data_IF_189499727910
#
_entry.id   IF_189499727910
#
_cell.length_a   1.000
_cell.length_b   1.000
_cell.length_c   1.000
_cell.angle_alpha   90.00
_cell.angle_beta   90.00
_cell.angle_gamma   90.00
#
_symmetry.space_group_name_H-M   'P 1'
#
loop_
_entity.id
_entity.type
_entity.pdbx_description
1 polymer ?
#
# COMPACT_ATOMS: atom_id res chain seq x y z
N UNK A 1 4.22 -12.49 22.01
CA UNK A 1 4.42 -11.26 21.60
C UNK A 1 3.63 -10.90 20.20
N UNK A 2 2.61 -9.42 19.79
CA UNK A 2 2.10 -9.74 18.59
C UNK A 2 1.95 -8.05 18.56
N UNK A 3 1.31 -7.57 17.36
CA UNK A 3 1.04 -6.58 17.04
C UNK A 3 -0.42 -6.60 17.04
N UNK A 4 -1.01 -5.30 17.35
CA UNK A 4 -2.89 -5.28 16.85
C UNK A 4 -3.44 -3.60 16.13
N UNK A 5 -3.74 -3.69 15.84
CA UNK A 5 -4.69 -2.25 15.15
C UNK A 5 -4.89 -1.69 16.50
N UNK A 6 -4.56 -0.10 16.19
CA UNK A 6 -4.02 0.72 17.46
C UNK A 6 -5.62 1.23 17.53
N UNK A 7 -6.38 1.15 16.20
CA UNK A 7 -7.82 1.84 16.00
C UNK A 7 -8.43 0.50 15.39
N UNK A 8 -9.98 1.08 14.95
CA UNK A 8 -10.70 0.07 14.24
C UNK A 8 -10.42 -0.05 12.77
N UNK A 9 -10.81 -1.08 12.02
CA UNK A 9 -9.94 -1.40 10.80
C UNK A 9 -10.86 -0.07 9.82
N UNK A 10 -12.26 -0.17 10.08
CA UNK A 10 -13.18 0.96 9.56
C UNK A 10 -12.72 2.55 9.35
N UNK A 11 -11.81 2.69 10.17
CA UNK A 11 -11.24 4.01 10.49
C UNK A 11 -10.30 3.96 9.92
N UNK A 12 -9.14 2.81 9.75
CA UNK A 12 -7.86 3.44 8.59
C UNK A 12 -8.38 2.99 7.46
N UNK A 13 -7.26 4.38 6.79
CA UNK A 13 -7.49 5.18 5.33
C UNK A 13 -6.28 3.46 5.13
N UNK A 14 -6.24 2.88 3.76
CA UNK A 14 -5.34 2.80 2.71
C UNK A 14 -4.15 3.57 3.15
N UNK A 15 -4.90 5.17 2.23
CA UNK A 15 -4.00 6.38 2.17
C UNK A 15 -2.82 6.37 3.70
N UNK A 16 -3.20 6.05 4.84
CA UNK A 16 -3.04 6.38 5.96
C UNK A 16 -1.99 5.24 6.29
N UNK A 17 -2.21 4.34 5.42
CA UNK A 17 -0.85 2.80 5.57
C UNK A 17 0.34 3.18 4.86
N UNK A 18 -0.03 3.59 3.77
CA UNK A 18 0.35 4.54 2.55
C UNK A 18 1.61 5.37 2.82
N UNK A 19 0.93 6.41 3.86
CA UNK A 19 1.65 7.27 3.74
C UNK A 19 2.67 7.10 5.37
N UNK A 20 2.46 6.06 6.36
CA UNK A 20 2.93 5.38 6.93
C UNK A 20 4.50 4.72 6.73
N UNK A 21 4.61 4.54 5.46
CA UNK A 21 5.89 3.57 4.94
C UNK A 21 7.04 4.86 3.86
N UNK A 22 6.21 5.78 2.98
CA UNK A 22 6.50 6.38 2.28
C UNK A 22 6.36 7.92 2.72
N UNK A 23 7.08 8.70 3.08
CA UNK A 23 6.94 10.36 3.22
C UNK A 23 6.07 10.95 2.82
N UNK A 24 5.41 10.70 1.20
CA UNK A 24 4.69 11.28 0.63
C UNK A 24 4.16 10.19 -0.62
N UNK A 25 3.29 10.01 -0.83
CA UNK A 25 2.64 9.26 -2.16
C UNK A 25 3.28 10.59 -3.24
N UNK A 26 4.35 10.87 -3.35
CA UNK A 26 4.59 12.03 -4.40
C UNK A 26 5.38 11.19 -5.46
N UNK A 27 4.80 11.52 -6.77
CA UNK A 27 5.64 11.32 -8.14
C UNK A 27 6.47 12.29 -8.27
N UNK A 28 6.45 13.19 -7.81
CA UNK A 28 8.03 14.23 -8.22
C UNK A 28 9.09 14.38 -7.14
N UNK A 29 9.93 14.65 -7.87
CA UNK A 29 11.46 14.78 -7.12
C UNK A 29 11.98 15.73 -6.30
N UNK A 30 10.83 16.26 -5.73
CA UNK A 30 10.97 17.56 -5.28
C UNK A 30 9.70 18.05 -3.74
N UNK A 31 9.48 16.94 -3.44
CA UNK A 31 8.54 16.19 -2.38
C UNK A 31 7.38 17.14 -2.62
N UNK A 32 6.63 17.82 -3.64
CA UNK A 32 5.95 18.91 -3.99
C UNK A 32 6.32 19.96 -3.49
N UNK A 33 7.55 20.32 -3.63
CA UNK A 33 7.71 21.60 -3.38
C UNK A 33 8.33 22.66 -4.41
N UNK A 34 7.64 22.26 -5.23
CA UNK A 34 7.83 22.72 -6.64
C UNK A 34 9.42 23.69 -6.71
N UNK A 35 10.44 23.33 -6.53
CA UNK A 35 11.75 23.82 -6.28
C UNK A 35 12.61 22.65 -6.81
N UNK A 36 11.93 22.25 -8.25
CA UNK A 36 12.76 21.06 -8.39
C UNK A 36 13.90 21.77 -9.90
N UNK A 37 13.82 22.35 -10.59
CA UNK A 37 14.99 23.59 -11.28
C UNK A 37 15.21 24.70 -10.65
N UNK A 38 16.43 25.00 -9.97
CA UNK A 38 16.58 26.38 -9.74
C UNK A 38 15.99 27.27 -8.49
N UNK A 39 14.87 26.72 -7.72
CA UNK A 39 14.05 27.01 -7.18
C UNK A 39 12.68 27.48 -7.85
N UNK A 40 12.18 26.79 -9.29
CA UNK A 40 11.40 27.10 -9.89
C UNK A 40 10.86 25.45 -10.71
N UNK A 41 9.67 25.27 -11.07
CA UNK A 41 8.76 24.24 -10.66
C UNK A 41 9.49 23.61 -12.02
N UNK A 42 9.58 22.31 -12.03
CA UNK A 42 9.32 21.06 -13.29
C UNK A 42 8.50 21.45 -14.43
N UNK A 43 9.16 21.15 -15.46
CA UNK A 43 8.07 21.16 -16.76
C UNK A 43 6.53 20.16 -16.72
N UNK A 44 7.07 19.47 -15.89
CA UNK A 44 5.53 18.31 -15.23
C UNK A 44 5.10 18.77 -14.15
N UNK A 45 5.63 19.48 -13.14
CA UNK A 45 5.67 19.48 -11.87
C UNK A 45 3.83 19.60 -11.44
N UNK A 46 2.98 20.24 -12.04
CA UNK A 46 2.05 20.32 -12.00
C UNK A 46 1.02 19.13 -12.68
N UNK A 47 1.43 18.41 -13.44
CA UNK A 47 1.02 17.12 -13.60
C UNK A 47 1.21 15.54 -12.93
N UNK A 48 2.65 16.12 -11.87
CA UNK A 48 2.69 15.19 -11.04
C UNK A 48 2.10 15.32 -9.85
N UNK A 49 2.18 16.56 -9.22
CA UNK A 49 1.22 17.24 -8.48
C UNK A 49 -0.52 16.75 -8.74
N UNK A 50 -0.93 16.99 -9.51
CA UNK A 50 -2.58 17.00 -9.84
C UNK A 50 -2.56 15.52 -9.86
N UNK A 51 -1.41 14.15 -10.45
CA UNK A 51 -1.72 12.73 -10.12
C UNK A 51 -1.46 11.95 -9.27
N UNK A 52 -0.62 12.51 -8.01
CA UNK A 52 -0.14 12.68 -6.54
C UNK A 52 -1.61 12.55 -6.10
N UNK A 53 -1.97 13.70 -6.12
CA UNK A 53 -3.28 13.91 -5.09
C UNK A 53 -4.69 13.05 -5.86
N UNK A 54 -5.03 12.93 -7.12
CA UNK A 54 -6.42 11.90 -6.88
C UNK A 54 -5.89 10.62 -6.88
N UNK A 55 -4.61 9.94 -6.60
CA UNK A 55 -3.95 8.89 -6.03
C UNK A 55 -4.27 8.63 -4.39
N UNK A 56 -3.74 9.60 -3.97
CA UNK A 56 -3.87 10.31 -2.39
C UNK A 56 -5.74 10.33 -2.30
N UNK A 57 -6.54 10.59 -3.10
CA UNK A 57 -7.65 10.67 -2.86
C UNK A 57 -8.38 9.50 -3.07
N UNK A 58 -8.41 8.36 -3.98
CA UNK A 58 -8.50 7.31 -4.17
C UNK A 58 -8.03 6.51 -3.02
N UNK A 59 -7.51 6.75 -2.60
CA UNK A 59 -6.97 5.57 -1.43
C UNK A 59 -7.13 6.21 -0.01
N UNK A 60 -7.52 7.31 0.03
CA UNK A 60 -8.19 8.20 0.97
C UNK A 60 -9.49 7.55 1.43
N UNK A 61 -10.50 7.09 0.56
CA UNK A 61 -11.58 6.88 -0.01
C UNK A 61 -11.66 5.38 0.52
N UNK A 62 -10.71 4.42 0.55
CA UNK A 62 -10.84 3.31 0.77
C UNK A 62 -10.51 2.52 2.63
N UNK A 63 -11.07 2.05 3.32
CA UNK A 63 -10.61 1.83 4.50
C UNK A 63 -9.96 0.45 4.30
N UNK A 64 -9.11 0.01 5.45
CA UNK A 64 -8.62 -1.43 5.67
C UNK A 64 -9.79 -2.33 6.07
N UNK A 65 -10.92 -2.16 6.21
CA UNK A 65 -11.86 -2.60 6.46
C UNK A 65 -12.83 -3.20 5.30
N UNK A 66 -12.95 -2.08 4.25
CA UNK A 66 -13.48 -2.13 3.08
C UNK A 66 -12.30 -3.01 1.93
N UNK A 67 -11.03 -2.98 2.22
CA UNK A 67 -10.56 -3.88 1.69
C UNK A 67 -10.01 -5.15 1.79
N UNK A 68 -10.32 -5.84 3.35
CA UNK A 68 -10.08 -6.86 3.50
C UNK A 68 -11.79 -7.98 3.26
N UNK A 69 -12.53 -6.76 3.22
CA UNK A 69 -14.05 -7.11 2.97
C UNK A 69 -14.37 -7.55 1.07
N UNK A 70 -13.56 -7.24 0.59
CA UNK A 70 -13.79 -7.52 -1.10
C UNK A 70 -13.50 -9.07 -1.32
N UNK A 71 -14.31 -9.82 -1.90
CA UNK A 71 -14.03 -11.24 -2.25
C UNK A 71 -12.89 -11.51 -3.12
N UNK A 72 -12.26 -10.77 -3.96
CA UNK A 72 -10.63 -11.16 -4.81
C UNK A 72 -9.69 -10.99 -3.60
N UNK A 73 -9.86 -10.47 -2.79
CA UNK A 73 -8.81 -9.83 -1.93
C UNK A 73 -8.55 -11.54 -0.75
N UNK A 74 -10.11 -12.09 -0.03
CA UNK A 74 -10.21 -13.10 0.03
C UNK A 74 -10.08 -14.12 -0.51
N UNK A 75 -10.13 -14.54 -1.51
CA UNK A 75 -9.91 -15.63 -2.22
C UNK A 75 -8.24 -15.37 -2.54
N UNK A 76 -7.24 -14.13 -2.69
CA UNK A 76 -5.85 -14.38 -2.39
C UNK A 76 -5.75 -14.61 -1.11
N UNK A 77 -6.10 -14.15 -0.34
CA UNK A 77 -5.49 -14.69 1.48
C UNK A 77 -5.93 -15.92 1.39
N UNK A 78 -6.96 -16.39 1.04
CA UNK A 78 -7.05 -18.25 1.49
C UNK A 78 -6.19 -19.02 0.58
N UNK A 79 -5.41 -19.00 -1.02
CA UNK A 79 -4.69 -19.13 -1.44
C UNK A 79 -3.59 -19.35 -0.82
N UNK A 80 -3.09 -18.10 -0.38
CA UNK A 80 -1.82 -17.68 0.14
C UNK A 80 -1.42 -18.36 1.65
N UNK A 81 -2.31 -18.73 2.42
CA UNK A 81 -2.60 -19.49 3.53
C UNK A 81 -2.42 -21.07 3.09
N UNK A 82 -2.93 -21.40 1.94
CA UNK A 82 -2.78 -22.87 1.78
C UNK A 82 -1.33 -23.36 1.03
N UNK A 83 -0.30 -22.22 1.31
CA UNK A 83 0.99 -22.31 0.47
C UNK A 83 2.00 -22.53 2.07
N UNK A 84 1.38 -22.54 3.07
CA UNK A 84 2.65 -22.22 4.03
C UNK A 84 1.90 -23.60 5.10
N UNK A 85 1.71 -24.53 4.55
CA UNK A 85 1.62 -26.08 5.34
C UNK A 85 1.76 -27.50 4.37
N UNK A 86 2.99 -27.53 3.93
CA UNK A 86 3.55 -28.89 3.26
C UNK A 86 4.77 -28.89 2.77
N UNK A 87 5.53 -28.82 3.06
CA UNK A 87 6.78 -29.33 3.29
C UNK A 87 7.79 -29.54 4.68
N UNK A 88 7.50 -30.17 5.43
CA UNK A 88 8.49 -31.09 6.10
C UNK A 88 8.25 -32.41 6.72
N UNK A 89 7.33 -33.29 6.20
CA UNK A 89 7.67 -34.94 6.89
C UNK A 89 7.57 -35.77 5.66
N UNK A 90 8.43 -36.67 5.97
CA UNK A 90 8.58 -37.71 5.67
C UNK A 90 8.70 -38.55 4.27
N UNK A 91 9.31 -38.43 3.07
CA UNK A 91 9.68 -39.00 1.95
C UNK A 91 10.75 -38.76 1.62
N UNK A 92 11.81 -39.92 2.06
CA UNK A 92 12.97 -40.61 1.33
C UNK A 92 13.00 -40.89 -0.13
N UNK A 93 13.63 -39.80 -0.63
CA UNK A 93 14.28 -39.98 -2.09
C UNK A 93 15.70 -40.73 -2.19
N UNK A 94 15.06 -41.96 -2.35
CA UNK A 94 16.71 -42.62 -2.78
C UNK A 94 16.37 -42.66 -4.41
N UNK A 95 17.92 -41.82 -4.80
CA UNK A 95 18.63 -41.99 -6.70
C UNK A 95 19.15 -40.61 -5.96
#
# INVERSE_FOLDING_TARGET
GGYRLSREASEIAVADVVTAIDEKVDATRCGGLANCQDDEPCLTHELWTDLSERIYDFLSGITLADLVNRREVQEVAQRQHGISVNEIDGKSVVV
#
